data_IF_337959865613
#
_entry.id   IF_337959865613
#
_cell.length_a   1.000
_cell.length_b   1.000
_cell.length_c   1.000
_cell.angle_alpha   90.00
_cell.angle_beta   90.00
_cell.angle_gamma   90.00
#
_symmetry.space_group_name_H-M   'P 1'
#
loop_
_entity.id
_entity.type
_entity.pdbx_description
1 polymer ?
#
# COMPACT_ATOMS: atom_id res chain seq x y z
N UNK A 1 -16.28 -6.48 3.48
CA UNK A 1 -15.06 -5.43 2.52
C UNK A 1 -14.10 -6.07 3.38
N UNK A 2 -12.83 -6.56 2.81
CA UNK A 2 -11.64 -6.93 3.50
C UNK A 2 -10.96 -5.67 3.47
N UNK A 3 -10.33 -5.04 4.71
CA UNK A 3 -9.30 -4.11 4.44
C UNK A 3 -8.24 -4.63 4.57
N UNK A 4 -6.98 -3.94 4.08
CA UNK A 4 -5.94 -3.69 3.89
C UNK A 4 -5.18 -2.92 4.72
N UNK A 5 -4.67 -3.27 6.05
CA UNK A 5 -4.05 -1.60 6.95
C UNK A 5 -2.49 -1.89 6.22
N UNK A 6 -2.10 -0.65 6.13
CA UNK A 6 -0.62 -0.36 6.01
C UNK A 6 -0.08 0.88 6.72
N UNK A 7 1.03 0.33 7.70
CA UNK A 7 1.71 1.38 9.23
C UNK A 7 2.73 1.35 8.50
N UNK A 8 2.98 2.96 8.38
CA UNK A 8 4.33 3.04 7.84
C UNK A 8 5.43 3.07 9.16
N UNK A 9 6.77 2.50 9.07
CA UNK A 9 7.57 2.11 9.92
C UNK A 9 8.15 3.51 9.95
N UNK A 10 8.74 4.32 8.80
CA UNK A 10 9.53 5.50 9.20
C UNK A 10 9.36 6.32 7.97
N UNK A 11 9.73 7.87 8.11
CA UNK A 11 9.91 8.52 7.05
C UNK A 11 11.20 8.05 6.21
N UNK A 12 10.38 8.03 4.64
CA UNK A 12 11.84 7.73 4.15
C UNK A 12 12.59 9.15 4.02
N UNK A 13 13.69 8.69 3.66
CA UNK A 13 14.46 10.43 3.48
C UNK A 13 14.66 10.66 2.03
N UNK A 14 14.38 10.18 0.85
CA UNK A 14 13.55 10.36 -0.73
C UNK A 14 12.14 9.82 -0.60
N UNK A 15 11.26 11.03 -1.72
CA UNK A 15 9.62 10.11 -1.73
C UNK A 15 9.68 8.67 -2.40
N UNK A 16 8.74 7.82 -2.19
CA UNK A 16 8.30 6.84 -2.80
C UNK A 16 6.95 7.06 -3.54
N UNK A 17 7.16 5.90 -4.83
CA UNK A 17 6.28 6.01 -5.75
C UNK A 17 5.54 5.05 -5.78
N UNK A 18 4.46 4.93 -5.14
CA UNK A 18 3.14 3.97 -4.34
C UNK A 18 1.95 3.62 -5.72
N UNK A 19 2.76 3.90 -6.93
CA UNK A 19 1.12 3.13 -7.96
C UNK A 19 0.79 1.98 -7.88
N UNK A 20 1.53 0.93 -7.07
CA UNK A 20 0.85 -0.22 -6.88
C UNK A 20 0.14 -0.41 -5.50
N UNK A 21 -0.11 0.64 -4.66
CA UNK A 21 -1.03 0.48 -3.86
C UNK A 21 -2.70 0.80 -4.15
N UNK A 22 -2.42 -0.28 -4.91
CA UNK A 22 -4.21 0.26 -5.43
C UNK A 22 -5.04 -1.14 -4.94
N UNK A 23 -6.38 -0.91 -5.36
CA UNK A 23 -7.28 -2.70 -4.69
C UNK A 23 -7.26 -3.55 -5.97
N UNK A 24 -7.06 -2.98 -7.35
CA UNK A 24 -6.85 -3.96 -7.89
C UNK A 24 -5.48 -4.85 -8.23
N UNK A 25 -4.88 -4.24 -7.02
CA UNK A 25 -3.15 -5.01 -6.78
C UNK A 25 -3.52 -5.66 -5.85
N UNK A 26 -3.92 -5.08 -4.63
CA UNK A 26 -4.08 -5.71 -3.12
C UNK A 26 -5.41 -7.01 -3.15
N UNK A 27 -6.29 -6.91 -4.21
CA UNK A 27 -7.44 -8.23 -3.68
C UNK A 27 -6.90 -9.21 -3.71
N UNK A 28 -7.08 -9.71 -2.57
CA UNK A 28 -7.20 -11.22 -2.77
C UNK A 28 -5.71 -11.99 -2.43
N UNK A 29 -4.78 -10.73 -2.03
CA UNK A 29 -3.39 -11.18 -1.68
C UNK A 29 -2.92 -10.99 -0.05
N UNK A 30 -2.14 -12.34 0.15
CA UNK A 30 -1.98 -12.37 1.38
C UNK A 30 -1.01 -11.22 1.87
N UNK A 31 -0.94 -11.16 3.64
CA UNK A 31 0.08 -10.45 4.04
C UNK A 31 1.73 -10.21 3.09
N UNK A 32 2.07 -11.38 3.15
CA UNK A 32 3.49 -11.94 2.58
C UNK A 32 3.80 -11.47 0.95
N UNK A 33 2.17 -11.39 0.44
CA UNK A 33 2.21 -11.35 -1.06
C UNK A 33 1.92 -9.68 -1.08
N UNK A 34 1.24 -9.25 -0.12
CA UNK A 34 0.94 -7.26 -0.11
C UNK A 34 2.54 -6.78 0.36
N UNK A 35 3.57 -7.62 1.15
CA UNK A 35 5.06 -7.06 1.48
C UNK A 35 5.93 -7.17 -0.05
N UNK A 36 5.83 -8.43 -0.36
CA UNK A 36 6.55 -8.31 -2.10
C UNK A 36 6.28 -7.72 -3.15
N UNK A 37 4.95 -6.70 -2.97
CA UNK A 37 4.86 -5.58 -4.09
C UNK A 37 5.61 -4.50 -4.35
N UNK A 38 6.11 -4.33 -5.34
CA UNK A 38 7.25 -3.63 -5.74
C UNK A 38 6.61 -1.53 -5.09
N UNK A 39 7.69 -0.98 -4.77
CA UNK A 39 7.90 0.00 -4.82
C UNK A 39 8.58 0.84 -5.29
N UNK A 40 8.56 2.03 -6.06
CA UNK A 40 9.93 3.29 -6.53
C UNK A 40 10.54 3.51 -5.11
N UNK A 41 11.81 4.04 -4.89
CA UNK A 41 12.30 4.46 -4.13
C UNK A 41 13.54 5.57 -4.71
N UNK A 42 13.51 6.70 -4.91
CA UNK A 42 14.13 7.65 -6.05
C UNK A 42 14.16 6.95 -7.22
N UNK A 43 15.47 6.40 -7.20
CA UNK A 43 16.04 5.62 -8.74
C UNK A 43 16.04 4.26 -8.39
N UNK A 44 16.20 3.72 -7.38
CA UNK A 44 15.90 1.82 -6.97
C UNK A 44 14.30 1.35 -6.60
N UNK A 45 14.61 0.12 -6.91
CA UNK A 45 13.46 -1.05 -6.67
C UNK A 45 13.31 -0.83 -4.90
N UNK A 46 12.27 -0.81 -4.33
CA UNK A 46 11.95 -1.61 -3.03
C UNK A 46 10.71 -2.25 -2.95
N UNK A 47 10.04 -2.56 -2.09
CA UNK A 47 9.16 -3.17 -1.67
C UNK A 47 8.57 -2.73 -0.69
N UNK A 48 6.69 -2.85 -0.12
CA UNK A 48 5.85 -2.65 0.09
C UNK A 48 6.57 -2.77 1.60
N UNK A 49 7.26 -3.40 1.67
CA UNK A 49 7.34 -4.61 3.32
C UNK A 49 8.42 -3.83 3.81
N UNK A 50 9.50 -3.32 2.89
CA UNK A 50 10.83 -2.56 3.62
C UNK A 50 9.94 -1.29 4.22
N UNK A 51 8.95 -0.38 4.01
CA UNK A 51 8.44 1.09 4.46
C UNK A 51 7.34 1.03 5.73
N UNK A 52 6.47 -0.24 4.83
CA UNK A 52 5.17 -0.59 5.45
C UNK A 52 4.95 -1.92 6.47
N UNK A 53 4.20 -2.07 7.54
CA UNK A 53 3.78 -3.50 7.95
C UNK A 53 2.86 -3.25 7.33
N UNK A 54 2.40 -4.37 7.12
CA UNK A 54 0.92 -5.09 6.41
C UNK A 54 -0.12 -5.89 7.16
N UNK A 55 -1.32 -5.67 7.20
CA UNK A 55 -2.01 -6.67 7.94
C UNK A 55 -3.12 -6.45 6.78
N UNK A 56 -3.95 -7.72 6.67
CA UNK A 56 -5.74 -8.60 6.21
C UNK A 56 -6.11 -8.33 7.16
N UNK A 57 -7.82 -8.36 7.08
CA UNK A 57 -8.99 -8.66 7.70
C UNK A 57 -9.66 -8.40 7.33
N UNK A 58 -10.93 -9.77 7.48
CA UNK A 58 -11.87 -9.97 6.63
C UNK A 58 -11.87 -11.09 5.08
N UNK A 59 -12.77 -10.91 4.94
CA UNK A 59 -12.73 -11.92 3.17
C UNK A 59 -13.88 -10.93 2.41
N UNK A 60 -13.71 -11.00 1.61
CA UNK A 60 -14.97 -10.50 -0.18
C UNK A 60 -14.02 -9.39 -0.75
N UNK A 61 -15.14 -9.09 -2.06
CA UNK A 61 -14.94 -8.96 -2.89
C UNK A 61 -14.49 -7.12 -2.55
N UNK A 62 -15.28 -6.30 -2.41
CA UNK A 62 -15.01 -5.05 -1.99
C UNK A 62 -13.62 -5.06 -0.83
N UNK A 63 -12.80 -4.02 -1.50
CA UNK A 63 -11.50 -3.60 -0.49
C UNK A 63 -11.94 -2.53 -0.01
N UNK A 64 -10.99 -2.24 1.34
CA UNK A 64 -10.72 -0.92 1.89
C UNK A 64 -9.12 -0.69 1.95
N UNK A 65 -8.65 -0.11 1.30
CA UNK A 65 -6.92 0.19 1.99
C UNK A 65 -7.23 1.07 3.01
N UNK A 66 -6.50 1.11 4.42
CA UNK A 66 -6.67 1.99 4.70
C UNK A 66 -5.05 2.10 5.13
N UNK A 67 -3.97 3.05 5.06
CA UNK A 67 -2.91 3.73 5.39
C UNK A 67 -2.57 4.69 6.61
N UNK A 68 -1.36 4.14 7.54
CA UNK A 68 -1.52 5.24 8.67
C UNK A 68 -0.33 5.77 8.48
N UNK A 69 0.95 6.69 8.83
CA UNK A 69 1.90 7.26 8.87
C UNK A 69 1.76 9.01 8.16
N UNK A 70 3.30 9.64 8.16
CA UNK A 70 3.54 10.51 7.52
C UNK A 70 4.02 10.20 6.10
N UNK A 71 2.30 9.95 5.58
CA UNK A 71 2.47 10.33 4.04
C UNK A 71 2.90 11.22 3.09
N UNK A 72 3.78 11.92 3.84
CA UNK A 72 4.33 13.94 3.10
C UNK A 72 4.91 13.59 1.76
N UNK A 73 5.79 12.23 2.04
CA UNK A 73 6.71 11.62 1.10
C UNK A 73 6.36 10.86 -0.06
N UNK A 74 5.36 9.98 0.11
CA UNK A 74 4.06 9.29 -0.67
C UNK A 74 3.86 9.59 -1.45
N UNK A 75 3.88 9.76 -2.88
CA UNK A 75 3.90 9.84 -4.46
C UNK A 75 2.87 8.55 -4.83
N UNK A 76 1.35 9.03 -5.30
CA UNK A 76 0.95 7.98 -6.25
C UNK A 76 -0.03 7.09 -5.46
N UNK A 77 -0.19 7.37 -4.27
CA UNK A 77 -1.27 6.71 -3.45
C UNK A 77 -2.69 6.41 -4.31
N UNK A 78 -3.30 5.52 -4.34
CA UNK A 78 -4.26 4.89 -5.31
C UNK A 78 -4.45 5.83 -6.78
N UNK A 79 -3.12 5.96 -7.64
CA UNK A 79 -3.42 6.10 -8.54
C UNK A 79 -3.74 5.32 -9.55
N UNK A 80 -4.73 5.90 -10.39
CA UNK A 80 -5.47 4.64 -11.36
C UNK A 80 -6.58 3.75 -10.60
N UNK A 81 -7.08 4.07 -9.49
CA UNK A 81 -8.09 3.18 -8.59
C UNK A 81 -9.41 3.12 -9.26
N UNK A 82 -9.81 2.26 -9.45
CA UNK A 82 -11.45 2.31 -10.30
C UNK A 82 -12.41 2.09 -9.61
N UNK A 83 -12.53 1.30 -8.28
CA UNK A 83 -13.36 0.88 -7.55
C UNK A 83 -13.14 0.71 -5.82
N UNK A 84 -13.55 0.17 -4.99
CA UNK A 84 -12.78 0.37 -3.45
C UNK A 84 -12.87 1.70 -2.81
N UNK A 85 -11.92 1.64 -2.15
CA UNK A 85 -12.14 2.74 -1.17
C UNK A 85 -10.53 2.89 -0.30
N UNK A 86 -9.46 3.99 -0.69
CA UNK A 86 -8.51 4.26 0.01
C UNK A 86 -8.60 5.38 1.08
N UNK A 87 -7.95 5.03 2.57
CA UNK A 87 -8.30 6.10 3.19
C UNK A 87 -6.60 6.28 3.79
N UNK A 88 -6.32 7.41 4.25
CA UNK A 88 -5.12 7.90 5.24
C UNK A 88 -5.53 8.47 6.18
#
# INVERSE_FOLDING_TARGET
>A
MPTVYLEQKELPEVPLEAERITPAVLRGKSREEIRGLPLLYGNEKAQIGDFFDARVSGFGSDIHIHIEGDLSKVKYLGDNMDSGLLSV
#
